data_IF_077619385893
#
_entry.id   IF_077619385893
#
_cell.length_a   1.000
_cell.length_b   1.000
_cell.length_c   1.000
_cell.angle_alpha   90.00
_cell.angle_beta   90.00
_cell.angle_gamma   90.00
#
_symmetry.space_group_name_H-M   'P 1'
#
loop_
_entity.id
_entity.type
_entity.pdbx_description
1 polymer ?
#
# COMPACT_ATOMS: atom_id res chain seq x y z
N UNK A 1 3.16 -59.29 -8.48
CA UNK A 1 3.52 -58.32 -9.89
C UNK A 1 4.15 -57.12 -9.60
N UNK A 2 5.49 -57.13 -9.42
CA UNK A 2 6.24 -56.14 -9.64
C UNK A 2 5.93 -54.78 -10.43
N UNK A 3 5.89 -53.94 -10.52
CA UNK A 3 6.11 -52.76 -11.66
C UNK A 3 7.25 -52.61 -11.71
N UNK A 4 8.22 -53.08 -12.92
CA UNK A 4 9.29 -52.55 -13.65
C UNK A 4 9.35 -51.42 -14.13
N UNK A 5 9.02 -50.07 -13.63
CA UNK A 5 9.38 -49.33 -14.19
C UNK A 5 10.59 -48.90 -15.25
N UNK A 6 10.62 -48.76 -16.37
CA UNK A 6 11.84 -48.58 -17.10
C UNK A 6 12.72 -47.19 -16.93
N UNK A 7 13.55 -47.11 -16.68
CA UNK A 7 14.16 -46.37 -16.23
C UNK A 7 13.61 -44.62 -16.78
N UNK A 8 13.35 -44.76 -18.71
CA UNK A 8 12.56 -43.85 -18.88
C UNK A 8 10.89 -43.84 -18.32
N UNK A 9 10.71 -43.89 -18.26
CA UNK A 9 8.96 -43.89 -17.35
C UNK A 9 9.43 -43.45 -15.96
N UNK A 10 10.65 -43.75 -15.24
CA UNK A 10 11.07 -43.28 -14.18
C UNK A 10 11.26 -41.24 -14.37
N UNK A 11 12.21 -41.52 -15.57
CA UNK A 11 12.42 -39.80 -16.22
C UNK A 11 11.17 -38.74 -15.97
N UNK A 12 10.16 -39.65 -17.24
CA UNK A 12 9.27 -38.94 -17.87
C UNK A 12 8.32 -38.49 -16.29
N UNK A 13 7.89 -39.68 -15.17
CA UNK A 13 7.24 -39.44 -14.35
C UNK A 13 7.52 -38.04 -13.32
N UNK A 14 9.56 -38.43 -13.27
CA UNK A 14 10.39 -36.93 -12.43
C UNK A 14 10.33 -35.45 -13.12
N UNK A 15 9.95 -36.00 -14.55
CA UNK A 15 9.99 -34.43 -15.04
C UNK A 15 8.56 -33.85 -14.95
N UNK A 16 7.45 -34.45 -15.36
CA UNK A 16 6.18 -34.48 -15.30
C UNK A 16 6.17 -33.65 -13.77
N UNK A 17 6.32 -34.67 -12.55
CA UNK A 17 6.13 -33.73 -10.93
C UNK A 17 6.84 -32.54 -10.96
N UNK A 18 7.64 -32.26 -11.71
CA UNK A 18 8.89 -31.24 -11.45
C UNK A 18 8.25 -29.86 -12.32
N UNK A 19 7.69 -29.90 -13.30
CA UNK A 19 7.07 -29.33 -14.13
C UNK A 19 5.72 -28.58 -13.37
N UNK A 20 5.02 -29.35 -12.10
CA UNK A 20 3.76 -29.24 -12.40
C UNK A 20 3.95 -28.56 -10.48
N UNK A 21 5.14 -29.04 -9.71
CA UNK A 21 5.13 -28.58 -8.25
C UNK A 21 6.48 -27.52 -8.44
N UNK A 22 7.40 -27.10 -9.22
CA UNK A 22 8.33 -25.94 -9.17
C UNK A 22 7.32 -24.91 -9.62
N UNK A 23 6.34 -24.53 -10.44
CA UNK A 23 5.47 -23.51 -10.73
C UNK A 23 4.41 -23.04 -8.99
N UNK A 24 4.11 -24.86 -8.74
CA UNK A 24 2.92 -24.51 -7.61
C UNK A 24 3.95 -23.94 -6.40
N UNK A 25 4.87 -24.35 -6.43
CA UNK A 25 6.04 -23.73 -5.06
C UNK A 25 6.23 -22.24 -5.16
N UNK A 26 6.53 -21.38 -6.85
CA UNK A 26 6.77 -20.41 -6.59
C UNK A 26 5.49 -19.40 -6.41
N UNK A 27 4.35 -20.10 -6.96
CA UNK A 27 3.31 -19.22 -6.37
C UNK A 27 3.13 -19.10 -4.98
N UNK A 28 3.17 -20.14 -4.26
CA UNK A 28 2.69 -20.47 -2.84
C UNK A 28 4.19 -19.09 -1.87
N UNK A 29 4.97 -19.61 -2.62
CA UNK A 29 6.00 -18.78 -2.28
C UNK A 29 6.05 -16.87 -2.22
N UNK A 30 5.53 -16.38 -3.92
CA UNK A 30 5.20 -15.36 -4.07
C UNK A 30 3.83 -15.26 -3.08
N UNK A 31 2.95 -15.59 -3.01
CA UNK A 31 1.54 -15.51 -1.82
C UNK A 31 2.21 -15.13 -0.40
N UNK A 32 3.07 -16.16 0.36
CA UNK A 32 3.41 -16.05 1.59
C UNK A 32 4.17 -14.79 1.65
N UNK A 33 5.43 -14.09 0.72
CA UNK A 33 6.02 -13.23 0.54
C UNK A 33 5.15 -11.58 0.58
N UNK A 34 4.13 -11.57 -0.27
CA UNK A 34 3.08 -10.49 -0.52
C UNK A 34 2.31 -10.42 1.16
N UNK A 35 2.30 -11.58 1.72
CA UNK A 35 1.20 -11.65 3.22
C UNK A 35 2.30 -10.62 3.86
N UNK A 36 3.32 -11.51 4.09
CA UNK A 36 4.49 -10.65 4.91
C UNK A 36 4.82 -9.71 4.34
N UNK A 37 5.22 -9.07 3.62
CA UNK A 37 5.56 -7.35 3.11
C UNK A 37 4.80 -6.88 3.92
N UNK A 38 3.35 -7.11 3.84
CA UNK A 38 1.83 -6.14 4.14
C UNK A 38 1.91 -6.11 5.58
N UNK A 39 2.40 -6.86 6.34
CA UNK A 39 2.06 -6.84 7.52
C UNK A 39 3.44 -6.37 8.20
N UNK A 40 4.71 -6.69 8.28
CA UNK A 40 5.49 -5.56 8.47
C UNK A 40 4.89 -4.30 8.13
N UNK A 41 4.94 -3.62 6.97
CA UNK A 41 4.55 -2.28 6.15
C UNK A 41 3.69 -1.58 7.64
N UNK A 42 2.29 -2.49 7.68
CA UNK A 42 1.30 -2.22 8.61
C UNK A 42 1.87 -2.13 10.19
N UNK A 43 3.24 -2.47 10.69
CA UNK A 43 3.86 -2.54 11.57
C UNK A 43 4.69 -1.15 12.04
N UNK A 44 5.49 -1.16 10.49
CA UNK A 44 6.09 0.15 10.54
C UNK A 44 5.10 1.48 10.48
N UNK A 45 4.35 1.59 10.38
CA UNK A 45 3.08 2.31 10.09
C UNK A 45 2.85 3.19 11.58
N UNK A 46 2.27 1.99 12.18
CA UNK A 46 1.56 1.69 13.66
C UNK A 46 3.02 2.30 14.38
N UNK A 47 3.96 1.85 14.29
CA UNK A 47 5.17 2.45 14.98
C UNK A 47 5.25 3.85 15.16
N UNK A 48 5.45 4.54 13.48
CA UNK A 48 5.44 5.82 13.30
C UNK A 48 4.05 6.96 13.60
N UNK A 49 2.95 6.44 13.91
CA UNK A 49 1.76 6.81 14.32
C UNK A 49 2.10 7.01 15.31
N UNK A 50 2.69 5.94 16.47
CA UNK A 50 3.06 6.18 17.84
C UNK A 50 3.57 7.50 18.09
N UNK A 51 4.84 7.75 17.51
CA UNK A 51 5.52 9.06 17.89
C UNK A 51 4.41 10.17 17.59
N UNK A 52 3.81 10.12 17.07
CA UNK A 52 2.83 11.59 17.07
C UNK A 52 1.48 11.14 17.89
N UNK A 53 1.31 12.47 18.88
CA UNK A 53 -0.61 12.53 19.18
C UNK A 53 -1.07 12.60 18.24
N UNK A 54 -2.17 11.92 18.84
CA UNK A 54 -3.43 12.06 17.96
C UNK A 54 -4.17 13.56 17.74
N UNK A 55 -3.62 14.85 18.23
CA UNK A 55 -3.79 15.93 18.19
C UNK A 55 -2.73 16.70 17.06
N UNK A 56 -1.96 16.08 16.60
CA UNK A 56 -0.68 16.55 15.68
C UNK A 56 -1.59 16.93 14.14
N UNK A 57 -2.94 16.12 13.78
CA UNK A 57 -3.32 15.98 12.52
C UNK A 57 -4.84 16.52 13.17
N UNK A 58 -5.50 17.74 12.28
CA UNK A 58 -6.54 18.53 11.72
C UNK A 58 -7.27 18.57 10.70
N UNK A 59 -8.03 17.97 11.01
CA UNK A 59 -9.12 18.74 9.37
C UNK A 59 -9.82 19.62 8.91
N UNK A 60 -9.70 20.43 10.43
CA UNK A 60 -10.44 21.71 10.68
C UNK A 60 -9.72 22.60 9.78
N UNK A 61 -10.26 24.04 9.18
CA UNK A 61 -9.44 24.76 8.25
C UNK A 61 -8.82 26.06 9.78
N UNK A 62 -9.03 26.07 10.56
CA UNK A 62 -9.09 26.95 11.30
C UNK A 62 -7.93 26.58 12.48
N UNK A 63 -6.80 27.08 12.74
CA UNK A 63 -5.41 26.48 13.50
C UNK A 63 -6.30 26.54 14.88
N UNK A 64 -6.19 25.14 15.33
CA UNK A 64 -6.39 25.09 16.85
C UNK A 64 -5.07 25.38 17.65
N UNK A 65 -5.08 26.21 18.89
CA UNK A 65 -4.46 26.65 19.76
C UNK A 65 -2.86 26.81 19.36
N UNK A 66 -2.68 27.88 17.93
CA UNK A 66 -1.77 28.79 17.43
C UNK A 66 -0.57 29.19 18.79
N UNK A 67 0.76 28.71 19.13
CA UNK A 67 1.56 29.34 19.73
C UNK A 67 1.46 31.43 19.50
N UNK A 68 0.99 32.05 20.34
CA UNK A 68 1.59 33.59 19.67
C UNK A 68 3.03 33.95 19.59
N UNK A 69 3.62 33.86 18.50
CA UNK A 69 4.52 34.55 17.79
C UNK A 69 5.47 33.41 17.65
N UNK A 70 4.66 32.25 17.14
CA UNK A 70 5.20 31.05 16.21
C UNK A 70 5.72 31.50 14.92
N UNK A 71 6.78 30.35 14.47
CA UNK A 71 7.01 30.41 12.86
C UNK A 71 5.82 30.69 11.59
N UNK A 72 6.11 31.24 10.67
CA UNK A 72 4.92 31.29 9.80
C UNK A 72 4.43 29.99 9.41
N UNK A 73 3.14 29.97 9.38
CA UNK A 73 2.52 28.72 8.78
C UNK A 73 3.01 28.03 7.63
N UNK A 74 3.33 27.20 6.70
CA UNK A 74 4.01 26.65 5.94
C UNK A 74 3.23 25.51 5.64
N UNK A 75 2.73 25.42 3.61
CA UNK A 75 3.06 24.30 3.29
C UNK A 75 3.78 23.27 3.05
N UNK A 76 3.08 21.50 3.62
CA UNK A 76 3.62 20.63 3.47
C UNK A 76 2.41 19.72 2.07
N UNK A 77 3.14 19.00 1.74
CA UNK A 77 2.79 17.94 0.68
C UNK A 77 3.39 16.52 0.54
N UNK A 78 2.71 15.61 0.20
CA UNK A 78 2.87 14.45 0.46
C UNK A 78 2.22 13.66 -0.60
N UNK A 79 3.25 12.24 -1.46
CA UNK A 79 2.32 11.76 -2.30
C UNK A 79 3.20 10.21 -1.62
N UNK A 80 1.75 9.37 -2.56
CA UNK A 80 2.51 8.10 -1.95
C UNK A 80 1.91 7.15 -3.48
N UNK A 81 2.30 6.42 -3.57
CA UNK A 81 1.96 5.23 -4.53
C UNK A 81 2.38 3.87 -4.09
N UNK A 82 1.78 3.10 -3.82
CA UNK A 82 1.49 1.60 -3.56
C UNK A 82 1.04 0.62 -4.71
N UNK A 83 1.99 -0.23 -5.52
CA UNK A 83 1.49 -1.40 -6.02
C UNK A 83 0.66 -2.64 -5.36
N UNK A 84 -0.20 -2.95 -6.09
CA UNK A 84 -0.65 -4.15 -6.01
C UNK A 84 0.18 -5.11 -5.88
N UNK A 85 0.18 -6.57 -5.25
CA UNK A 85 0.41 -8.09 -5.76
C UNK A 85 -0.38 -8.64 -6.27
N UNK A 86 0.22 -9.48 -7.44
CA UNK A 86 -0.64 -9.84 -8.31
C UNK A 86 -1.65 -10.84 -7.72
N UNK A 87 -1.67 -11.55 -6.62
CA UNK A 87 -2.91 -12.65 -5.94
C UNK A 87 -3.68 -11.30 -5.48
N UNK A 88 -3.68 -10.42 -5.43
CA UNK A 88 -4.68 -9.15 -4.58
C UNK A 88 -5.48 -8.75 -6.27
N UNK A 89 -4.69 -8.91 -7.19
CA UNK A 89 -5.54 -8.90 -8.80
C UNK A 89 -6.41 -9.76 -8.77
N UNK A 90 -5.74 -11.17 -9.26
CA UNK A 90 -6.34 -12.36 -8.85
C UNK A 90 -7.53 -12.54 -8.43
N UNK A 91 -7.28 -12.01 -7.39
CA UNK A 91 -8.65 -12.69 -6.02
C UNK A 91 -9.75 -11.09 -6.49
N UNK A 92 -9.01 -10.26 -6.91
CA UNK A 92 -10.11 -8.91 -7.27
C UNK A 92 -10.96 -9.30 -8.90
N UNK A 93 -10.31 -10.07 -9.62
CA UNK A 93 -10.84 -10.13 -10.74
C UNK A 93 -12.27 -11.82 -10.75
N UNK A 94 -12.69 -12.60 -9.33
CA UNK A 94 -13.47 -13.40 -8.53
C UNK A 94 -14.70 -12.48 -7.79
N UNK A 95 -13.95 -11.45 -7.12
CA UNK A 95 -14.92 -10.72 -6.76
C UNK A 95 -15.50 -10.08 -7.45
N UNK A 96 -15.01 -8.87 -8.50
CA UNK A 96 -15.63 -8.50 -10.01
C UNK A 96 -16.67 -9.35 -10.54
N UNK A 97 -16.17 -11.04 -10.69
CA UNK A 97 -17.33 -11.57 -11.69
C UNK A 97 -18.56 -12.23 -10.36
N UNK A 98 -17.85 -12.37 -8.96
CA UNK A 98 -19.45 -12.94 -8.21
C UNK A 98 -20.25 -11.44 -7.59
N UNK A 99 -19.34 -10.27 -7.69
CA UNK A 99 -19.87 -9.30 -6.92
C UNK A 99 -19.34 -8.84 -5.33
N UNK A 100 -19.58 -7.97 -5.22
CA UNK A 100 -18.61 -7.74 -3.90
C UNK A 100 -17.82 -6.67 -3.33
N UNK A 101 -17.11 -6.76 -2.33
CA UNK A 101 -16.46 -5.50 -1.71
C UNK A 101 -14.95 -6.08 -1.94
N UNK A 102 -13.84 -5.21 -2.55
CA UNK A 102 -12.66 -5.14 -3.05
C UNK A 102 -11.49 -4.31 -1.67
N UNK A 103 -11.82 -5.83 -0.77
CA UNK A 103 -11.29 -5.95 0.44
C UNK A 103 -9.56 -5.75 0.39
N UNK A 104 -8.93 -6.19 -0.48
CA UNK A 104 -7.84 -6.20 -0.51
C UNK A 104 -7.21 -5.05 -1.70
N UNK A 105 -8.10 -4.32 -2.44
CA UNK A 105 -7.88 -2.53 -2.68
C UNK A 105 -7.96 -1.81 -1.44
N UNK A 106 -9.34 -1.84 -0.71
CA UNK A 106 -9.56 -1.28 0.36
C UNK A 106 -8.70 -1.15 1.14
N UNK A 107 -7.93 -2.32 1.89
CA UNK A 107 -6.44 -2.53 3.06
C UNK A 107 -5.44 -1.15 2.45
N UNK A 108 -5.28 -1.45 0.79
CA UNK A 108 -3.99 -0.61 -0.07
C UNK A 108 -4.19 0.69 0.24
N UNK A 109 -5.49 1.27 -0.51
CA UNK A 109 -5.93 2.33 0.10
C UNK A 109 -5.81 3.48 1.47
N UNK A 110 -6.15 2.44 2.36
CA UNK A 110 -6.21 2.62 3.87
C UNK A 110 -4.49 2.98 4.21
N UNK A 111 -3.64 2.08 3.92
CA UNK A 111 -2.33 2.14 4.01
C UNK A 111 -1.63 3.14 3.32
N UNK A 112 -1.90 3.39 2.49
CA UNK A 112 -1.50 4.88 1.29
C UNK A 112 -1.85 5.72 2.20
N UNK A 113 -2.73 6.01 2.07
CA UNK A 113 -3.69 7.36 3.51
C UNK A 113 -2.92 7.36 4.73
N UNK A 114 -2.65 6.26 5.30
CA UNK A 114 -1.99 6.45 6.48
C UNK A 114 -0.30 7.06 5.88
N UNK A 115 0.35 6.54 5.26
CA UNK A 115 1.40 6.57 5.05
C UNK A 115 1.36 8.32 4.40
N UNK A 116 0.80 8.74 3.50
CA UNK A 116 0.39 9.86 3.41
C UNK A 116 0.33 10.77 4.40
N UNK A 117 -0.36 10.81 5.17
CA UNK A 117 -0.46 11.72 6.67
C UNK A 117 0.69 11.89 7.40
N UNK A 118 1.57 10.53 7.65
CA UNK A 118 2.96 10.18 8.19
C UNK A 118 4.26 11.24 7.46
N UNK A 119 3.66 11.01 6.16
CA UNK A 119 4.72 12.12 5.42
C UNK A 119 4.29 13.29 5.90
N UNK A 120 3.43 13.85 5.55
CA UNK A 120 3.22 15.34 5.87
C UNK A 120 3.51 15.98 7.29
N UNK A 121 3.38 15.14 8.55
CA UNK A 121 3.72 15.04 9.84
C UNK A 121 5.39 14.87 9.51
N UNK A 122 6.08 14.20 9.22
CA UNK A 122 7.41 13.61 9.01
C UNK A 122 8.12 15.14 8.38
N UNK A 123 7.57 15.69 7.17
CA UNK A 123 8.01 17.07 6.93
C UNK A 123 7.49 18.13 7.22
N UNK A 124 6.80 18.40 8.43
CA UNK A 124 6.54 19.21 9.61
C UNK A 124 7.29 19.28 10.44
N UNK A 125 7.36 18.00 11.25
CA UNK A 125 8.53 18.10 11.78
C UNK A 125 10.02 18.46 11.75
N UNK A 126 10.44 18.36 10.25
CA UNK A 126 11.81 18.70 9.40
C UNK A 126 12.04 19.90 9.22
N UNK A 127 10.61 20.88 9.74
CA UNK A 127 10.72 21.94 8.93
C UNK A 127 10.34 22.85 10.46
N UNK A 128 10.33 22.06 11.97
CA UNK A 128 10.22 22.36 13.24
C UNK A 128 8.93 22.62 13.58
N UNK A 129 8.05 22.43 12.93
CA UNK A 129 6.57 22.52 13.01
C UNK A 129 6.10 20.91 14.10
N UNK A 130 5.05 20.87 15.00
CA UNK A 130 4.76 20.21 15.77
C UNK A 130 3.64 19.71 15.54
N UNK A 131 2.97 20.62 14.32
CA UNK A 131 1.57 20.29 14.13
C UNK A 131 0.78 19.82 12.76
N UNK A 132 0.27 19.70 11.87
CA UNK A 132 -0.69 19.77 10.86
C UNK A 132 -2.36 20.14 10.81
N UNK A 133 -2.69 20.93 9.83
CA UNK A 133 -3.80 21.62 10.08
C UNK A 133 -4.42 21.48 8.16
N UNK A 134 -6.04 21.81 8.21
CA UNK A 134 -6.42 21.70 6.42
C UNK A 134 -5.71 20.82 5.59
N UNK A 135 -5.91 19.48 6.69
CA UNK A 135 -5.30 18.05 5.22
C UNK A 135 -6.09 18.10 4.25
N UNK A 136 -5.50 17.66 3.43
CA UNK A 136 -6.76 17.90 1.68
C UNK A 136 -5.73 16.53 1.26
N UNK A 137 -7.13 15.21 0.79
CA UNK A 137 -5.99 13.91 0.34
C UNK A 137 -6.85 13.70 -1.03
N UNK A 138 -6.19 13.78 -2.02
CA UNK A 138 -6.79 13.49 -3.59
C UNK A 138 -5.96 12.38 -3.82
N UNK A 139 -6.92 12.05 -4.31
CA UNK A 139 -6.22 10.32 -5.42
C UNK A 139 -6.06 9.84 -6.63
N UNK A 140 -5.12 9.82 -7.16
CA UNK A 140 -4.78 10.29 -8.56
C UNK A 140 -5.51 8.47 -9.39
N UNK A 141 -5.81 8.41 -10.63
CA UNK A 141 -5.61 7.11 -11.13
C UNK A 141 -4.56 7.43 -12.23
N UNK A 142 -2.92 6.37 -11.70
CA UNK A 142 -2.01 6.31 -12.92
C UNK A 142 -1.77 4.91 -14.39
N UNK A 143 -2.94 4.42 -14.00
CA UNK A 143 -3.58 3.27 -15.17
C UNK A 143 -4.12 4.33 -16.61
N UNK A 144 -3.81 5.45 -16.53
CA UNK A 144 -4.32 6.25 -17.86
C UNK A 144 -4.32 6.32 -19.17
N UNK A 145 -3.23 5.36 -18.91
CA UNK A 145 -1.91 5.66 -20.39
C UNK A 145 -2.38 4.09 -21.54
N UNK A 146 -2.90 3.27 -21.45
CA UNK A 146 -3.34 2.04 -22.12
C UNK A 146 -4.33 2.55 -23.23
N UNK A 147 -4.33 2.85 -24.03
CA UNK A 147 -5.36 3.08 -25.19
C UNK A 147 -5.47 1.35 -26.50
N UNK A 148 -4.67 0.38 -25.41
CA UNK A 148 -4.77 -1.02 -26.44
C UNK A 148 -5.49 -1.72 -25.11
N UNK A 149 -6.25 -2.79 -25.79
CA UNK A 149 -6.67 -3.72 -25.01
C UNK A 149 -5.92 -5.20 -24.57
N UNK A 150 -6.07 -5.07 -23.40
CA UNK A 150 -5.02 -6.14 -22.49
C UNK A 150 -3.32 -5.93 -22.41
N UNK A 151 -3.20 -4.81 -21.76
CA UNK A 151 -1.92 -4.76 -21.05
C UNK A 151 -3.43 -4.80 -19.67
N UNK A 152 -2.50 -5.72 -18.33
CA UNK A 152 -3.17 -5.63 -16.73
C UNK A 152 -2.40 -4.64 -16.46
N UNK A 153 -2.54 -2.92 -16.59
CA UNK A 153 -1.71 -2.42 -15.66
C UNK A 153 -1.92 -2.46 -13.88
N UNK A 154 -0.74 -3.08 -13.32
CA UNK A 154 -0.82 -2.81 -11.83
C UNK A 154 -1.92 -2.24 -11.41
N UNK A 155 -2.93 -2.83 -10.71
CA UNK A 155 -3.49 -1.75 -9.96
C UNK A 155 -3.17 -1.08 -8.92
N UNK A 156 -2.55 0.42 -9.06
CA UNK A 156 -2.26 1.21 -8.13
C UNK A 156 -2.98 2.42 -6.88
N UNK A 157 -2.30 1.96 -5.41
CA UNK A 157 -2.95 3.15 -5.12
C UNK A 157 -2.32 4.48 -5.10
N UNK A 158 -2.43 5.39 -5.62
CA UNK A 158 -2.06 6.51 -5.73
C UNK A 158 -2.71 7.98 -4.82
N UNK A 159 -1.97 8.36 -3.58
CA UNK A 159 -2.76 9.79 -2.40
C UNK A 159 -1.79 10.54 -3.21
N UNK A 160 -2.31 11.79 -2.85
CA UNK A 160 -1.81 12.99 -2.68
C UNK A 160 -2.23 13.63 -1.51
N UNK A 161 -1.44 14.25 -0.77
CA UNK A 161 -1.77 14.70 0.21
C UNK A 161 -1.19 16.17 0.41
N UNK A 162 -2.17 17.45 1.12
CA UNK A 162 -1.62 18.74 1.27
C UNK A 162 -2.05 18.92 2.50
N UNK A 163 -1.06 19.93 3.24
CA UNK A 163 -1.66 20.19 4.71
C UNK A 163 -1.07 21.76 4.85
N UNK A 164 -1.59 22.52 6.03
CA UNK A 164 -0.61 23.26 6.24
C UNK A 164 -0.15 22.99 7.54
N UNK A 165 1.48 22.92 7.90
CA UNK A 165 2.55 23.05 8.94
C UNK A 165 1.90 24.15 10.03
N UNK A 166 2.35 23.79 10.91
CA UNK A 166 1.99 25.46 12.02
C UNK A 166 2.67 24.60 13.47
N UNK A 167 3.00 25.25 14.42
CA UNK A 167 3.17 25.38 16.03
C UNK A 167 2.03 25.60 16.72
N UNK A 168 1.48 24.12 17.35
CA UNK A 168 0.73 24.36 18.46
C UNK A 168 1.60 24.60 20.28
N UNK A 169 0.36 25.68 20.48
CA UNK A 169 0.96 25.72 21.89
C UNK A 169 0.93 24.41 23.43
#
# INVERSE_FOLDING_TARGET
>A
MHVFISMEELVTVLVTLLSVLLPLGIAVGCIIMGHFTEKWHLQSLRERESGYPRSAVSQVKTFPNIQPGSQTPQLVVAEVVIASDYWKTFWAGWVNFFGGEMRGYQKMIDRARREAVLRLLEQAEEKGFNAICNVRIDTADITGASTAPAKRAASMACVLASATAYMTS
#
